data_IF_952285346028
#
_entry.id   IF_952285346028
#
_cell.length_a   1.000
_cell.length_b   1.000
_cell.length_c   1.000
_cell.angle_alpha   90.00
_cell.angle_beta   90.00
_cell.angle_gamma   90.00
#
_symmetry.space_group_name_H-M   'P 1'
#
loop_
_entity.id
_entity.type
_entity.pdbx_description
1 polymer ?
#
# COMPACT_ATOMS: atom_id res chain seq x y z
N UNK A 1 8.44 15.21 18.64
CA UNK A 1 7.15 14.50 17.59
C UNK A 1 7.29 15.74 16.19
N UNK A 2 8.36 15.14 15.59
CA UNK A 2 8.02 16.25 13.63
C UNK A 2 6.54 16.64 13.29
N UNK A 3 6.32 16.89 12.71
CA UNK A 3 4.53 17.14 12.59
C UNK A 3 4.77 16.67 10.71
N UNK A 4 4.53 15.06 10.65
CA UNK A 4 5.25 14.70 9.56
C UNK A 4 3.94 15.11 8.53
N UNK A 5 4.40 15.20 7.18
CA UNK A 5 2.99 15.52 6.17
C UNK A 5 2.51 14.14 5.72
N UNK A 6 0.79 14.49 6.50
CA UNK A 6 0.12 13.57 6.69
C UNK A 6 -1.18 13.78 6.42
N UNK A 7 -2.09 12.77 5.72
CA UNK A 7 -3.50 12.94 5.61
C UNK A 7 -4.34 11.66 5.82
N UNK A 8 -5.50 11.82 6.40
CA UNK A 8 -6.18 10.49 6.93
C UNK A 8 -7.36 10.22 5.71
N UNK A 9 -7.57 9.35 5.22
CA UNK A 9 -9.07 9.12 4.30
C UNK A 9 -10.14 8.32 4.97
N UNK A 10 -11.22 9.42 5.13
CA UNK A 10 -12.59 8.74 6.57
C UNK A 10 -13.46 8.40 5.55
N UNK A 11 -13.96 7.18 5.34
CA UNK A 11 -14.56 6.03 4.22
C UNK A 11 -15.70 5.52 5.01
N UNK A 12 -16.70 5.38 4.73
CA UNK A 12 -17.54 3.61 4.22
C UNK A 12 -17.15 2.61 4.00
N UNK A 13 -16.98 1.42 3.96
CA UNK A 13 -16.68 0.53 3.54
C UNK A 13 -16.65 0.15 2.22
N UNK A 14 -18.07 0.63 1.41
CA UNK A 14 -18.86 1.00 0.16
C UNK A 14 -17.70 1.46 -0.49
N UNK A 15 -17.08 2.69 -0.09
CA UNK A 15 -16.08 3.27 -0.97
C UNK A 15 -14.82 3.31 -1.41
N UNK A 16 -14.17 1.99 -1.03
CA UNK A 16 -13.39 1.80 -1.16
C UNK A 16 -12.32 1.63 -2.35
N UNK A 17 -13.23 1.72 -3.72
CA UNK A 17 -12.82 2.05 -4.81
C UNK A 17 -12.54 3.57 -4.49
N UNK A 18 -13.31 4.71 -4.44
CA UNK A 18 -12.88 6.22 -4.34
C UNK A 18 -11.77 5.97 -3.63
N UNK A 19 -11.59 5.52 -2.26
CA UNK A 19 -10.27 5.94 -1.10
C UNK A 19 -9.00 5.50 -1.83
N UNK A 20 -8.99 3.97 -2.38
CA UNK A 20 -7.72 3.23 -2.90
C UNK A 20 -7.35 4.60 -4.20
N UNK A 21 -7.88 5.08 -4.49
CA UNK A 21 -7.68 5.89 -5.87
C UNK A 21 -6.99 7.41 -5.46
N UNK A 22 -7.80 7.67 -4.26
CA UNK A 22 -7.38 9.08 -3.93
C UNK A 22 -6.10 8.97 -2.75
N UNK A 23 -6.11 7.33 -2.50
CA UNK A 23 -4.51 7.20 -1.44
C UNK A 23 -3.69 6.70 -2.41
N UNK A 24 -3.98 6.69 -3.28
CA UNK A 24 -2.64 6.39 -4.55
C UNK A 24 -2.22 7.69 -5.28
N UNK A 25 -3.09 9.01 -5.29
CA UNK A 25 -2.25 10.14 -5.34
C UNK A 25 -1.43 10.71 -4.20
N UNK A 26 -2.08 10.62 -2.95
CA UNK A 26 -0.95 10.84 -1.82
C UNK A 26 0.08 10.18 -1.69
N UNK A 27 0.01 8.70 -2.09
CA UNK A 27 1.69 7.73 -2.13
C UNK A 27 2.29 8.43 -3.09
N UNK A 28 1.80 8.68 -4.19
CA UNK A 28 2.65 9.29 -5.12
C UNK A 28 3.37 11.18 -5.11
N UNK A 29 2.63 11.44 -3.78
CA UNK A 29 3.11 13.09 -3.80
C UNK A 29 3.98 12.45 -2.24
N UNK A 30 4.19 11.54 -1.59
CA UNK A 30 5.13 11.24 -0.43
C UNK A 30 4.65 11.79 0.59
N UNK A 31 3.27 11.30 0.86
CA UNK A 31 2.24 12.04 2.13
C UNK A 31 1.88 10.64 2.63
N UNK A 32 2.60 10.33 3.85
CA UNK A 32 1.77 9.00 4.49
C UNK A 32 0.51 9.44 4.60
N UNK A 33 -0.35 8.07 4.28
CA UNK A 33 -2.23 7.97 4.20
C UNK A 33 -2.17 6.93 5.36
N UNK A 34 -3.44 7.37 6.34
CA UNK A 34 -3.63 6.58 7.19
C UNK A 34 -5.18 6.40 6.02
N UNK A 35 -5.88 5.37 6.34
CA UNK A 35 -7.36 4.92 5.97
C UNK A 35 -8.13 4.46 7.50
N UNK A 36 -9.49 5.45 7.13
CA UNK A 36 -10.23 5.16 8.61
C UNK A 36 -11.69 4.74 7.64
N UNK A 37 -12.18 3.48 7.85
CA UNK A 37 -13.40 3.09 7.75
C UNK A 37 -14.13 2.53 8.98
N UNK A 38 -14.97 3.51 8.81
CA UNK A 38 -16.29 3.59 9.62
C UNK A 38 -16.64 1.79 10.49
N UNK A 39 -17.13 1.45 9.58
CA UNK A 39 -17.46 0.35 10.29
C UNK A 39 -16.66 -0.92 10.77
N UNK A 40 -15.44 -0.64 10.51
CA UNK A 40 -14.30 -1.67 11.16
C UNK A 40 -13.42 -0.57 11.98
N UNK A 41 -13.16 0.66 12.24
CA UNK A 41 -12.19 1.22 12.56
C UNK A 41 -12.50 2.10 13.76
N UNK A 42 -12.29 2.00 15.73
CA UNK A 42 -12.29 2.82 16.33
C UNK A 42 -11.46 4.10 16.66
N UNK A 43 -12.72 4.95 16.57
CA UNK A 43 -11.88 5.98 16.72
C UNK A 43 -11.39 6.55 18.33
N UNK A 44 -11.77 5.43 19.08
CA UNK A 44 -10.86 5.77 20.32
C UNK A 44 -9.85 5.02 20.71
N UNK A 45 -9.14 4.72 19.27
CA UNK A 45 -7.53 3.75 19.23
C UNK A 45 -7.05 4.62 18.23
N UNK A 46 -7.44 5.27 17.56
CA UNK A 46 -6.96 6.40 16.51
C UNK A 46 -6.52 8.07 17.00
N UNK A 47 -5.33 7.64 17.57
CA UNK A 47 -4.61 8.94 18.46
C UNK A 47 -3.59 9.77 17.52
N UNK A 48 -3.85 9.47 16.21
CA UNK A 48 -2.80 10.23 15.66
C UNK A 48 -3.25 11.78 15.15
N UNK A 49 -2.80 12.67 15.37
CA UNK A 49 -3.16 13.90 14.79
C UNK A 49 -2.52 14.17 13.71
N UNK A 50 -3.24 14.14 12.23
CA UNK A 50 -2.82 14.26 10.71
C UNK A 50 -3.20 15.52 10.51
N UNK A 51 -2.18 15.78 9.12
CA UNK A 51 -2.64 17.41 8.63
C UNK A 51 -3.68 17.36 8.08
N UNK A 52 -4.63 16.74 7.63
CA UNK A 52 -5.67 16.73 6.95
C UNK A 52 -6.86 15.76 6.57
N UNK A 53 -8.28 15.38 7.32
CA UNK A 53 -8.86 14.48 7.34
C UNK A 53 -9.70 14.61 5.52
N UNK A 54 -9.82 13.87 5.17
CA UNK A 54 -10.29 13.47 4.27
C UNK A 54 -11.63 12.75 4.05
N UNK A 55 -13.18 13.48 3.69
CA UNK A 55 -14.20 13.00 4.13
C UNK A 55 -14.68 12.49 3.06
N UNK A 56 -15.02 11.56 2.54
CA UNK A 56 -15.52 10.64 1.93
C UNK A 56 -17.25 11.05 1.46
N UNK A 57 -17.62 11.36 2.37
CA UNK A 57 -19.14 11.49 2.66
C UNK A 57 -19.20 12.43 3.56
N UNK A 58 -20.06 13.62 3.37
CA UNK A 58 -20.48 14.64 4.62
C UNK A 58 -21.07 14.35 5.81
N UNK A 59 -21.99 13.19 5.67
CA UNK A 59 -22.17 12.79 6.72
C UNK A 59 -21.76 12.07 7.60
N UNK A 60 -20.47 11.46 7.35
CA UNK A 60 -19.75 11.20 8.43
C UNK A 60 -18.93 11.92 9.59
N UNK A 61 -18.62 13.51 8.75
CA UNK A 61 -18.11 14.56 9.24
C UNK A 61 -18.66 14.73 10.79
N UNK A 62 -19.63 14.81 11.15
CA UNK A 62 -20.65 14.62 12.21
C UNK A 62 -20.12 13.43 13.22
N UNK A 63 -19.95 12.34 12.55
CA UNK A 63 -19.91 11.45 13.36
C UNK A 63 -18.60 10.80 13.91
N UNK A 64 -17.58 11.32 13.65
CA UNK A 64 -16.45 11.12 13.95
C UNK A 64 -15.53 12.24 14.11
N UNK A 65 -14.87 11.83 15.60
CA UNK A 65 -14.16 12.57 16.11
C UNK A 65 -12.96 12.10 16.11
N UNK A 66 -12.29 12.69 15.14
CA UNK A 66 -10.56 12.21 14.86
C UNK A 66 -10.02 13.65 14.82
N UNK A 67 -9.10 13.91 15.21
CA UNK A 67 -7.93 14.86 15.38
C UNK A 67 -7.52 14.85 13.61
N UNK A 68 -7.43 16.43 13.13
CA UNK A 68 -6.90 16.74 12.06
C UNK A 68 -6.66 18.52 12.15
N UNK A 69 -5.92 18.77 11.81
CA UNK A 69 -5.41 20.15 11.19
C UNK A 69 -6.06 21.27 10.40
N UNK A 70 -6.72 20.63 9.18
CA UNK A 70 -7.79 20.51 8.25
C UNK A 70 -8.78 19.29 8.02
N UNK A 71 -9.69 20.09 7.53
CA UNK A 71 -10.70 18.87 7.04
C UNK A 71 -11.50 18.95 5.59
N UNK A 72 -11.69 18.05 5.04
CA UNK A 72 -11.98 18.59 3.85
C UNK A 72 -13.41 17.29 3.32
N UNK A 73 -13.70 17.58 2.37
CA UNK A 73 -14.91 16.94 1.73
C UNK A 73 -14.90 16.55 0.28
N UNK A 74 -14.69 15.78 -0.26
CA UNK A 74 -14.46 15.29 -1.65
C UNK A 74 -15.54 14.32 -2.66
N UNK A 75 -16.59 14.17 -2.11
CA UNK A 75 -17.59 13.40 -2.54
C UNK A 75 -19.10 13.36 -2.43
N UNK A 76 -19.91 14.38 -2.47
CA UNK A 76 -20.79 14.87 -2.17
C UNK A 76 -22.16 13.44 -2.41
N UNK A 77 -22.58 12.51 -1.65
CA UNK A 77 -23.63 12.07 -1.88
C UNK A 77 -23.23 11.01 -2.92
N UNK A 78 -22.29 10.45 -3.32
CA UNK A 78 -21.99 9.44 -4.06
C UNK A 78 -21.31 8.38 -3.64
N UNK A 79 -21.97 7.19 -3.21
CA UNK A 79 -21.04 6.03 -2.59
C UNK A 79 -21.14 4.72 -3.22
N UNK A 80 -20.97 5.01 -4.16
CA UNK A 80 -21.16 3.96 -5.28
C UNK A 80 -20.24 4.47 -6.97
N UNK A 81 -19.04 4.75 -6.80
CA UNK A 81 -17.98 4.56 -7.88
C UNK A 81 -17.81 3.72 -8.84
N UNK A 82 -17.76 3.80 -10.20
CA UNK A 82 -16.99 2.68 -10.72
C UNK A 82 -16.31 3.06 -11.33
N UNK A 83 -14.93 2.89 -11.06
CA UNK A 83 -13.71 3.09 -11.74
C UNK A 83 -12.94 2.12 -12.84
N UNK A 84 -14.00 1.35 -13.44
CA UNK A 84 -13.13 -0.44 -13.81
C UNK A 84 -12.32 0.07 -15.12
N UNK A 85 -12.60 1.35 -16.27
CA UNK A 85 -12.18 1.59 -17.06
C UNK A 85 -10.79 3.08 -16.76
N UNK A 86 -10.28 3.43 -17.75
CA UNK A 86 -9.19 4.27 -17.58
C UNK A 86 -9.84 5.42 -18.05
N UNK A 87 -10.94 5.45 -18.84
CA UNK A 87 -12.02 7.11 -18.79
C UNK A 87 -12.54 7.11 -17.79
N UNK A 88 -13.33 5.89 -16.61
CA UNK A 88 -13.82 6.19 -15.45
C UNK A 88 -13.31 7.21 -14.47
N UNK A 89 -11.76 6.54 -14.61
CA UNK A 89 -10.73 6.68 -13.65
C UNK A 89 -10.31 8.43 -13.92
N UNK A 90 -10.30 9.00 -15.39
CA UNK A 90 -9.76 10.01 -15.62
C UNK A 90 -11.15 10.81 -14.87
N UNK A 91 -12.42 10.88 -15.45
CA UNK A 91 -13.32 11.68 -15.31
C UNK A 91 -13.77 11.58 -13.89
N UNK A 92 -13.71 10.74 -12.94
CA UNK A 92 -13.55 10.25 -11.31
C UNK A 92 -12.22 11.73 -10.93
N UNK A 93 -11.07 11.21 -11.53
CA UNK A 93 -9.55 12.55 -10.81
C UNK A 93 -10.52 13.64 -11.42
N UNK A 94 -10.68 13.92 -12.62
CA UNK A 94 -11.21 15.39 -12.74
C UNK A 94 -12.41 16.36 -12.03
N UNK A 95 -12.83 15.36 -11.87
CA UNK A 95 -14.18 15.44 -11.17
C UNK A 95 -13.76 16.43 -9.51
N UNK A 96 -13.28 15.29 -8.93
CA UNK A 96 -12.13 15.73 -7.20
C UNK A 96 -11.50 16.55 -7.11
N UNK A 97 -10.80 17.16 -8.84
CA UNK A 97 -9.78 17.63 -8.97
C UNK A 97 -9.67 19.14 -7.62
N UNK A 98 -10.87 19.81 -7.51
CA UNK A 98 -11.03 21.14 -7.37
C UNK A 98 -11.24 20.84 -5.56
N UNK A 99 -11.26 20.02 -5.16
CA UNK A 99 -11.74 19.14 -3.55
C UNK A 99 -9.84 19.18 -3.28
N UNK A 100 -9.11 18.45 -3.86
CA UNK A 100 -8.35 18.25 -3.79
C UNK A 100 -7.24 18.94 -3.54
N UNK A 101 -7.36 20.14 -4.89
CA UNK A 101 -6.29 21.51 -4.56
C UNK A 101 -6.83 22.27 -4.15
N UNK A 102 -7.69 22.59 -2.93
CA UNK A 102 -7.78 23.00 -1.90
C UNK A 102 -7.07 23.02 -0.66
N UNK A 103 -6.34 21.60 -0.44
CA UNK A 103 -5.47 21.44 0.60
C UNK A 103 -3.55 22.23 0.44
N UNK A 104 -3.80 22.65 -0.88
CA UNK A 104 -2.44 23.66 -1.17
C UNK A 104 -2.57 25.10 -0.33
N UNK A 105 -4.28 25.52 -0.65
CA UNK A 105 -4.61 26.59 -0.26
C UNK A 105 -4.60 26.75 1.55
N UNK A 106 -5.06 25.38 2.39
CA UNK A 106 -5.14 25.46 3.20
C UNK A 106 -3.72 25.15 4.50
N UNK A 107 -2.90 24.76 3.71
CA UNK A 107 -1.27 24.50 3.72
C UNK A 107 -1.00 25.80 3.88
N UNK A 108 -1.56 27.32 2.94
CA UNK A 108 -0.89 28.63 2.96
C UNK A 108 0.49 28.52 1.91
N UNK A 109 0.23 27.04 0.71
CA UNK A 109 1.34 27.15 -0.52
C UNK A 109 1.73 28.67 -0.70
N UNK A 110 2.61 28.54 -1.65
CA UNK A 110 3.02 29.80 -2.48
C UNK A 110 2.11 29.08 -3.75
N UNK A 111 2.13 30.16 -4.58
CA UNK A 111 1.99 30.05 -5.92
C UNK A 111 2.21 29.07 -6.69
N UNK A 112 3.49 29.19 -6.51
CA UNK A 112 4.83 28.32 -7.48
C UNK A 112 4.35 27.02 -7.26
N UNK A 113 4.03 26.89 -5.73
CA UNK A 113 3.97 24.96 -4.87
C UNK A 113 2.64 24.77 -5.55
N UNK A 114 1.93 25.34 -5.52
CA UNK A 114 0.36 25.13 -6.20
C UNK A 114 0.29 25.23 -7.57
N UNK A 115 0.89 25.63 -8.47
CA UNK A 115 1.11 25.32 -10.02
C UNK A 115 1.90 23.73 -10.07
N UNK A 116 2.77 23.77 -9.25
CA UNK A 116 3.84 22.27 -8.76
C UNK A 116 2.87 21.04 -8.84
N UNK A 117 1.60 21.62 -7.75
CA UNK A 117 0.81 20.23 -7.65
C UNK A 117 -0.33 20.06 -8.16
N UNK A 118 -0.50 21.19 -8.52
CA UNK A 118 -1.13 20.91 -9.84
C UNK A 118 -1.14 20.28 -11.30
N UNK A 119 0.24 20.49 -11.38
CA UNK A 119 0.68 19.81 -12.30
C UNK A 119 1.50 18.41 -11.89
N UNK A 120 1.64 17.90 -11.06
CA UNK A 120 1.60 16.75 -10.49
C UNK A 120 0.38 15.57 -10.29
N UNK A 121 -0.67 16.76 -10.25
CA UNK A 121 -1.96 16.06 -10.14
C UNK A 121 -2.44 15.70 -11.27
N UNK A 122 -2.09 16.51 -12.32
CA UNK A 122 -2.65 16.43 -14.07
C UNK A 122 -1.47 14.88 -14.25
N UNK A 123 -0.58 15.68 -14.00
CA UNK A 123 -0.11 13.89 -14.75
C UNK A 123 -0.09 12.50 -13.65
N UNK A 124 -0.54 12.63 -12.78
CA UNK A 124 -1.25 11.54 -11.94
C UNK A 124 -2.68 10.80 -12.63
N UNK A 125 -3.99 12.41 -12.55
CA UNK A 125 -5.09 11.72 -13.73
C UNK A 125 -4.63 11.02 -14.89
N UNK A 126 -3.86 11.67 -15.73
CA UNK A 126 -3.29 11.62 -17.49
C UNK A 126 -3.39 10.71 -17.69
N UNK A 127 -1.92 10.13 -16.86
CA UNK A 127 -1.21 8.37 -16.98
C UNK A 127 -2.12 7.33 -16.58
N UNK A 128 -3.15 7.58 -16.29
CA UNK A 128 -3.63 6.60 -15.22
C UNK A 128 -2.96 6.23 -13.89
N UNK A 129 -2.53 6.73 -13.52
CA UNK A 129 -1.39 6.22 -12.40
C UNK A 129 -1.60 5.32 -11.14
N UNK A 130 -3.33 5.57 -10.62
CA UNK A 130 -4.00 4.78 -9.90
C UNK A 130 -3.80 3.25 -9.90
N UNK A 131 -4.31 3.25 -10.85
CA UNK A 131 -4.20 1.53 -11.59
C UNK A 131 -3.22 1.05 -11.93
N UNK A 132 -2.30 1.61 -12.80
CA UNK A 132 -1.27 0.98 -13.08
C UNK A 132 -0.09 0.58 -12.13
N UNK A 133 -0.30 2.13 -10.91
CA UNK A 133 0.66 1.22 -9.92
C UNK A 133 0.12 0.53 -8.85
N UNK A 134 -1.09 0.55 -8.59
CA UNK A 134 -1.67 -0.80 -8.14
C UNK A 134 -1.34 -2.18 -8.20
N UNK A 135 -1.23 -1.63 -10.24
CA UNK A 135 -1.53 -3.41 -10.61
C UNK A 135 -0.25 -4.01 -10.39
N UNK A 136 0.78 -2.89 -10.20
CA UNK A 136 2.56 -3.19 -10.34
C UNK A 136 2.58 -3.60 -9.01
N UNK A 137 1.77 -3.16 -8.00
CA UNK A 137 1.99 -3.60 -6.81
C UNK A 137 1.94 -5.04 -6.70
N UNK A 138 0.79 -5.51 -7.26
CA UNK A 138 -0.36 -6.89 -6.88
C UNK A 138 0.69 -8.09 -7.83
N UNK A 139 0.91 -7.84 -8.89
CA UNK A 139 1.11 -8.52 -10.04
C UNK A 139 2.90 -8.36 -10.70
N UNK A 140 3.37 -7.48 -10.76
CA UNK A 140 4.81 -7.52 -11.01
C UNK A 140 5.54 -8.70 -11.61
N UNK A 141 5.50 -9.73 -10.55
CA UNK A 141 6.41 -11.46 -10.80
C UNK A 141 4.95 -11.94 -11.65
N UNK A 142 4.24 -11.55 -12.25
CA UNK A 142 3.52 -12.64 -12.80
C UNK A 142 3.22 -11.91 -14.55
N UNK A 143 3.50 -10.79 -14.50
CA UNK A 143 3.03 -10.03 -15.90
C UNK A 143 3.95 -10.63 -16.80
N UNK A 144 3.30 -11.00 -18.02
CA UNK A 144 4.01 -11.10 -19.08
C UNK A 144 4.97 -9.91 -19.65
N UNK A 145 5.86 -10.17 -20.29
CA UNK A 145 6.58 -9.35 -21.14
C UNK A 145 5.91 -8.14 -21.62
N UNK A 146 4.92 -8.11 -22.48
CA UNK A 146 4.23 -7.16 -22.64
C UNK A 146 3.60 -6.25 -22.08
N UNK A 147 2.87 -6.89 -20.97
CA UNK A 147 2.17 -6.13 -19.61
C UNK A 147 3.20 -5.25 -18.80
N UNK A 148 4.81 -5.89 -18.75
CA UNK A 148 5.92 -4.80 -18.17
C UNK A 148 6.36 -3.95 -19.20
N UNK A 149 5.98 -3.62 -20.60
CA UNK A 149 6.64 -2.76 -21.26
C UNK A 149 5.49 -1.72 -21.12
N UNK A 150 3.96 -2.41 -21.35
CA UNK A 150 3.37 -1.28 -20.89
C UNK A 150 3.32 -0.59 -20.09
N UNK A 151 3.25 -1.35 -18.29
CA UNK A 151 3.48 -0.37 -17.27
C UNK A 151 4.63 0.82 -17.54
N UNK A 152 5.97 0.31 -18.27
CA UNK A 152 7.43 1.00 -18.16
C UNK A 152 6.43 2.09 -19.37
N UNK A 153 5.65 2.58 -19.96
CA UNK A 153 5.60 3.53 -20.83
C UNK A 153 4.53 4.21 -20.25
N UNK A 154 3.58 4.19 -19.11
CA UNK A 154 2.84 4.49 -18.76
C UNK A 154 3.92 5.14 -17.26
N UNK A 155 5.08 4.79 -16.59
CA UNK A 155 5.39 4.81 -15.47
C UNK A 155 6.52 6.15 -16.40
N UNK A 156 7.24 5.79 -17.56
CA UNK A 156 7.64 6.82 -18.25
C UNK A 156 6.75 8.49 -18.99
N UNK A 157 5.53 7.89 -18.87
CA UNK A 157 4.99 9.00 -19.15
C UNK A 157 4.25 9.94 -18.62
N UNK A 158 4.28 9.02 -17.22
CA UNK A 158 4.19 9.93 -16.16
C UNK A 158 5.22 11.08 -15.40
N UNK A 159 6.12 10.32 -15.53
CA UNK A 159 7.44 10.97 -15.14
C UNK A 159 7.88 12.38 -15.92
N UNK A 160 7.73 12.42 -17.18
CA UNK A 160 7.99 12.80 -18.05
C UNK A 160 6.79 14.44 -18.29
N UNK A 161 5.60 13.84 -17.62
CA UNK A 161 4.65 15.22 -17.10
C UNK A 161 4.98 15.77 -16.08
N UNK A 162 5.35 15.31 -15.01
CA UNK A 162 5.54 15.36 -13.76
C UNK A 162 6.74 16.63 -13.83
N UNK A 163 8.14 15.87 -14.75
CA UNK A 163 8.93 17.02 -15.05
C UNK A 163 9.26 16.94 -16.78
N UNK A 164 9.46 18.37 -17.82
CA UNK A 164 9.38 17.85 -19.13
C UNK A 164 11.41 17.28 -19.15
N UNK A 165 11.97 16.54 -19.98
CA UNK A 165 12.91 16.30 -20.55
C UNK A 165 14.24 16.92 -19.82
N UNK A 166 14.08 18.18 -20.25
CA UNK A 166 15.19 19.10 -19.86
C UNK A 166 15.19 20.35 -18.85
N UNK A 167 13.86 19.70 -18.08
CA UNK A 167 13.54 20.47 -16.64
C UNK A 167 14.44 20.69 -16.12
N UNK A 168 14.80 21.19 -14.85
CA UNK A 168 15.46 20.95 -13.72
C UNK A 168 14.39 20.65 -12.43
N UNK A 169 15.15 19.46 -11.47
CA UNK A 169 14.27 18.74 -10.78
C UNK A 169 14.14 19.61 -9.46
N UNK A 170 13.19 20.78 -9.30
CA UNK A 170 13.57 21.38 -8.91
C UNK A 170 12.12 22.31 -7.78
N UNK A 171 11.55 22.91 -7.18
CA UNK A 171 10.36 23.05 -6.34
C UNK A 171 9.53 22.64 -5.83
N UNK A 172 8.12 22.27 -5.40
CA UNK A 172 7.77 21.71 -4.51
C UNK A 172 8.00 20.11 -4.26
N UNK A 173 8.77 19.51 -3.28
CA UNK A 173 9.10 18.42 -2.76
C UNK A 173 8.67 17.28 -2.67
N UNK A 174 6.62 17.32 -2.84
CA UNK A 174 6.21 16.38 -3.44
C UNK A 174 6.04 16.26 -4.68
N UNK A 175 6.77 17.11 -5.47
CA UNK A 175 6.75 17.05 -7.32
C UNK A 175 7.85 16.35 -7.13
N UNK A 176 9.02 16.70 -7.18
CA UNK A 176 10.79 16.28 -6.65
C UNK A 176 10.17 14.60 -6.61
N UNK A 177 9.40 14.35 -5.36
CA UNK A 177 9.26 13.07 -4.53
C UNK A 177 8.71 12.29 -5.73
N UNK A 178 7.61 12.09 -6.40
CA UNK A 178 7.13 11.59 -7.19
C UNK A 178 7.69 11.45 -8.42
N UNK A 179 8.51 12.57 -8.55
CA UNK A 179 9.28 12.42 -10.21
C UNK A 179 10.54 10.88 -9.52
N UNK A 180 11.06 10.54 -8.60
CA UNK A 180 12.10 9.98 -8.39
C UNK A 180 11.48 8.70 -7.90
N UNK A 181 10.47 8.52 -7.30
CA UNK A 181 9.45 7.15 -6.92
C UNK A 181 9.26 6.80 -8.45
N UNK A 182 8.96 7.52 -9.27
CA UNK A 182 8.74 6.79 -10.68
C UNK A 182 9.98 6.55 -11.12
N UNK A 183 11.27 7.01 -11.18
CA UNK A 183 12.50 6.30 -11.51
C UNK A 183 12.71 5.37 -10.65
N UNK A 184 12.35 5.23 -9.44
CA UNK A 184 12.61 4.16 -8.72
C UNK A 184 11.78 2.89 -9.18
N UNK A 185 10.16 3.32 -9.27
CA UNK A 185 9.70 2.17 -10.15
C UNK A 185 10.52 1.57 -11.48
N UNK A 186 10.87 2.59 -12.33
CA UNK A 186 11.24 1.82 -13.75
C UNK A 186 12.16 0.95 -13.57
N UNK A 187 13.20 1.18 -12.61
CA UNK A 187 14.13 0.35 -12.55
C UNK A 187 13.41 -1.27 -11.57
N UNK A 188 13.04 -0.86 -10.43
CA UNK A 188 11.99 -2.15 -10.08
C UNK A 188 11.18 -3.09 -11.88
N UNK A 189 10.83 -2.29 -12.68
CA UNK A 189 10.16 -3.26 -13.60
C UNK A 189 11.44 -3.84 -14.24
N UNK A 190 12.57 -3.11 -14.59
CA UNK A 190 13.03 -2.84 -15.81
C UNK A 190 13.93 -4.43 -14.97
N UNK A 191 14.52 -4.54 -14.08
CA UNK A 191 15.24 -5.52 -12.66
C UNK A 191 14.45 -6.41 -13.15
N UNK A 192 12.89 -6.48 -13.21
CA UNK A 192 12.49 -8.15 -13.12
C UNK A 192 11.98 -8.93 -14.87
N UNK A 193 12.41 -8.29 -15.46
CA UNK A 193 12.54 -8.80 -17.05
C UNK A 193 13.88 -8.83 -17.56
N UNK A 194 14.70 -7.52 -17.92
CA UNK A 194 15.78 -7.31 -18.36
C UNK A 194 16.78 -7.04 -17.32
N UNK A 195 16.80 -7.65 -16.38
CA UNK A 195 18.01 -7.36 -15.12
C UNK A 195 18.92 -6.28 -15.01
N UNK A 196 18.48 -5.62 -15.74
CA UNK A 196 19.10 -4.20 -15.69
C UNK A 196 18.38 -2.72 -15.11
N UNK A 197 18.79 -1.91 -14.90
CA UNK A 197 19.01 -0.11 -14.25
C UNK A 197 18.91 0.74 -15.22
N UNK A 198 17.62 0.78 -15.59
CA UNK A 198 17.59 2.35 -16.32
C UNK A 198 18.26 4.19 -15.40
N UNK A 199 17.95 4.19 -14.25
CA UNK A 199 18.17 5.22 -13.17
C UNK A 199 19.37 4.52 -12.26
N UNK A 200 20.21 5.60 -12.11
CA UNK A 200 21.76 5.25 -11.50
C UNK A 200 21.36 5.49 -9.89
N UNK A 201 20.72 4.04 -9.22
CA UNK A 201 20.40 4.15 -7.70
C UNK A 201 21.07 4.83 -6.50
N UNK A 202 22.09 5.32 -6.72
CA UNK A 202 23.08 5.69 -5.59
C UNK A 202 23.16 7.55 -5.58
N UNK A 203 22.69 7.81 -7.01
CA UNK A 203 22.57 8.82 -7.53
C UNK A 203 20.70 9.50 -6.40
N UNK A 204 19.97 8.44 -7.18
CA UNK A 204 18.74 8.51 -6.82
C UNK A 204 18.86 8.52 -5.21
N UNK A 205 19.00 8.04 -4.64
CA UNK A 205 19.31 7.97 -3.27
C UNK A 205 19.94 9.24 -2.21
N UNK A 206 21.17 9.35 -3.08
CA UNK A 206 21.81 10.80 -2.67
C UNK A 206 20.59 12.24 -2.51
N UNK A 207 19.84 12.25 -4.13
CA UNK A 207 19.03 13.14 -3.89
C UNK A 207 17.78 13.22 -3.46
N UNK A 208 17.57 11.86 -2.72
CA UNK A 208 15.84 11.12 -2.00
C UNK A 208 16.08 11.88 -0.76
N UNK A 209 17.35 11.47 0.24
CA UNK A 209 17.59 11.62 1.16
C UNK A 209 17.77 13.15 1.78
N UNK A 210 18.59 14.06 0.15
CA UNK A 210 18.67 15.39 0.67
C UNK A 210 16.97 16.19 0.68
N UNK A 211 16.64 15.91 0.27
CA UNK A 211 14.89 16.41 0.59
C UNK A 211 14.19 16.09 1.86
N UNK A 212 14.66 15.46 2.79
CA UNK A 212 14.77 14.83 4.35
C UNK A 212 15.58 15.88 4.36
N UNK A 213 16.17 16.32 4.52
CA UNK A 213 17.48 17.41 5.04
C UNK A 213 17.03 18.97 4.61
N UNK A 214 16.41 19.47 3.40
CA UNK A 214 15.51 20.37 3.06
C UNK A 214 14.76 20.46 3.92
N UNK A 215 13.38 19.75 4.15
CA UNK A 215 12.56 19.78 4.74
C UNK A 215 12.21 18.54 5.84
N UNK A 216 12.22 19.10 7.01
CA UNK A 216 12.37 17.89 8.32
C UNK A 216 11.10 17.70 8.40
N UNK A 217 10.07 17.85 7.65
CA UNK A 217 9.04 17.01 8.12
C UNK A 217 8.80 16.07 6.79
N UNK A 218 9.59 16.03 6.00
CA UNK A 218 9.07 15.71 4.71
C UNK A 218 10.48 13.89 4.99
N UNK A 219 10.34 12.97 5.72
CA UNK A 219 10.82 11.92 6.32
C UNK A 219 10.91 10.96 5.59
N UNK A 220 9.45 11.07 3.94
CA UNK A 220 9.71 9.76 3.23
C UNK A 220 10.88 10.02 1.78
N UNK A 221 11.33 11.31 1.85
CA UNK A 221 12.81 11.17 1.40
C UNK A 221 13.61 9.75 1.64
N UNK A 222 14.07 10.35 3.26
CA UNK A 222 14.89 8.88 3.81
C UNK A 222 14.31 7.76 3.58
N UNK A 223 13.02 7.24 3.71
CA UNK A 223 12.12 6.39 3.17
C UNK A 223 12.52 5.91 1.61
N UNK A 224 12.06 6.39 0.96
CA UNK A 224 12.46 6.30 -0.88
C UNK A 224 14.32 6.20 -0.97
N UNK A 225 14.69 6.66 -0.37
CA UNK A 225 16.18 6.59 -0.33
C UNK A 225 16.41 5.27 -0.06
N UNK A 226 16.07 4.97 1.52
CA UNK A 226 16.03 3.71 1.67
C UNK A 226 15.77 2.16 0.88
N UNK A 227 14.38 2.72 0.70
CA UNK A 227 13.54 1.31 -0.21
C UNK A 227 14.38 1.40 -1.54
N UNK A 228 15.14 2.63 -2.13
CA UNK A 228 16.57 2.29 -3.27
C UNK A 228 17.23 1.28 -2.64
N UNK A 229 17.59 1.55 -1.74
CA UNK A 229 19.12 0.70 -1.21
C UNK A 229 18.84 -0.38 -1.07
N UNK A 230 18.22 -0.59 -0.22
CA UNK A 230 17.86 -2.42 0.36
C UNK A 230 17.11 -3.38 -0.64
N UNK A 231 17.00 -2.50 -2.35
CA UNK A 231 16.94 -3.47 -3.11
C UNK A 231 18.39 -3.71 -4.35
N UNK A 232 19.53 -3.19 -4.31
CA UNK A 232 20.11 -3.59 -4.07
C UNK A 232 21.82 -3.83 -3.44
N UNK A 233 22.38 -5.04 -3.86
CA UNK A 233 23.32 -5.67 -2.49
C UNK A 233 24.31 -4.97 -2.43
N UNK A 234 24.78 -4.14 -3.24
CA UNK A 234 25.79 -3.14 -2.88
C UNK A 234 25.71 -2.08 -1.90
N UNK A 235 24.21 -1.80 -2.01
CA UNK A 235 23.96 -0.33 -0.99
C UNK A 235 23.17 -0.72 -0.20
N UNK A 236 22.87 -1.91 0.36
CA UNK A 236 22.26 -2.30 1.70
C UNK A 236 22.39 -1.52 3.02
N UNK A 237 23.71 -1.48 2.97
CA UNK A 237 24.00 -1.05 4.75
C UNK A 237 23.53 0.81 4.96
N UNK A 238 24.17 1.23 3.08
CA UNK A 238 23.19 2.55 3.28
C UNK A 238 21.35 2.73 3.27
N UNK A 239 21.47 1.92 2.52
CA UNK A 239 19.38 1.78 2.75
C UNK A 239 19.14 1.69 3.55
N UNK A 240 19.41 0.91 4.46
CA UNK A 240 19.26 0.45 5.62
C UNK A 240 19.14 1.62 6.83
N UNK A 241 20.30 2.22 6.80
CA UNK A 241 20.76 3.52 7.18
C UNK A 241 19.28 4.53 7.54
N UNK A 242 18.74 4.68 6.18
CA UNK A 242 18.44 5.59 5.88
C UNK A 242 16.89 5.30 6.11
N UNK A 243 16.57 4.12 6.20
CA UNK A 243 15.23 3.99 6.98
C UNK A 243 14.96 4.24 8.58
N UNK A 244 15.83 3.50 8.96
CA UNK A 244 16.32 3.87 10.76
C UNK A 244 16.26 5.59 10.72
N UNK A 245 17.26 6.36 9.80
CA UNK A 245 16.42 7.49 10.23
C UNK A 245 15.26 8.24 10.02
N UNK A 246 14.66 7.82 9.07
CA UNK A 246 13.11 7.81 8.77
C UNK A 246 12.60 7.50 10.36
N UNK A 247 12.54 6.16 10.66
CA UNK A 247 11.94 5.30 11.78
C UNK A 247 12.53 6.22 13.34
N UNK A 248 13.84 7.13 13.05
CA UNK A 248 14.25 7.54 14.73
C UNK A 248 13.05 8.83 14.24
N UNK A 249 12.94 9.63 13.27
CA UNK A 249 12.33 10.77 12.87
C UNK A 249 10.25 10.75 13.45
N UNK A 250 10.10 9.20 12.91
CA UNK A 250 8.61 9.40 12.76
C UNK A 250 8.24 8.30 14.45
N UNK A 251 9.04 7.32 15.19
CA UNK A 251 8.86 6.92 15.94
C UNK A 251 7.77 6.21 16.50
N UNK A 252 6.65 6.84 17.38
CA UNK A 252 5.72 5.18 17.60
C UNK A 252 4.42 6.08 16.64
N UNK A 253 4.40 6.61 15.58
CA UNK A 253 3.58 7.42 14.68
C UNK A 253 2.94 5.76 14.51
N UNK A 254 2.05 5.83 13.65
CA UNK A 254 1.10 4.51 12.65
C UNK A 254 1.92 4.44 11.16
N UNK A 255 2.44 5.72 10.68
CA UNK A 255 3.15 5.34 10.06
C UNK A 255 4.77 4.70 9.80
N UNK A 256 5.39 4.73 11.04
CA UNK A 256 6.48 3.83 10.82
C UNK A 256 6.40 2.85 11.19
N UNK A 257 5.01 2.13 11.35
CA UNK A 257 4.60 0.89 11.28
C UNK A 257 5.09 -0.15 9.17
N UNK A 258 5.11 0.64 8.61
CA UNK A 258 5.34 0.71 7.20
C UNK A 258 6.64 0.68 7.29
N UNK A 259 7.51 1.00 7.78
CA UNK A 259 9.06 0.98 8.16
C UNK A 259 9.58 -0.02 9.06
N UNK A 260 9.45 -0.17 9.77
CA UNK A 260 9.24 -1.29 10.62
C UNK A 260 8.99 -2.69 9.42
N UNK A 261 7.75 -2.65 8.82
CA UNK A 261 7.73 -3.53 7.86
C UNK A 261 9.05 -3.97 6.90
N UNK A 262 9.37 -2.57 6.36
CA UNK A 262 10.41 -2.84 5.29
C UNK A 262 11.72 -2.95 6.06
N UNK A 263 11.96 -2.56 6.51
CA UNK A 263 13.43 -3.37 7.41
C UNK A 263 13.39 -4.71 7.94
N UNK A 264 11.69 -5.31 8.67
CA UNK A 264 12.21 -6.45 8.98
C UNK A 264 12.15 -7.49 7.94
N UNK A 265 11.29 -6.99 6.55
CA UNK A 265 11.39 -7.90 5.70
C UNK A 265 12.84 -7.91 4.53
N UNK A 266 13.49 -6.63 5.28
CA UNK A 266 14.69 -6.68 4.32
C UNK A 266 15.98 -7.91 5.23
N UNK A 267 15.44 -7.34 6.73
CA UNK A 267 16.43 -8.38 7.46
C UNK A 267 16.30 -10.27 7.47
N UNK A 268 14.99 -10.52 6.92
CA UNK A 268 14.27 -11.53 6.93
C UNK A 268 14.68 -11.95 5.45
N UNK A 269 14.85 -11.21 4.62
CA UNK A 269 14.83 -12.32 3.11
C UNK A 269 16.15 -11.97 2.35
N UNK A 270 16.55 -10.22 2.77
CA UNK A 270 17.64 -10.27 2.12
C UNK A 270 19.18 -10.91 2.77
N UNK A 271 19.03 -10.23 4.58
CA UNK A 271 20.08 -10.85 5.72
C UNK A 271 19.82 -11.74 6.09
N UNK A 272 18.94 -12.62 6.06
CA UNK A 272 19.05 -14.07 6.43
C UNK A 272 18.94 -13.79 7.82
N UNK A 273 18.87 -12.89 8.27
CA UNK A 273 18.97 -12.15 10.24
C UNK A 273 17.30 -12.44 10.67
N UNK A 274 16.51 -13.70 10.93
CA UNK A 274 15.59 -13.86 11.84
C UNK A 274 15.54 -13.11 13.37
N UNK A 275 16.15 -13.33 13.67
CA UNK A 275 16.02 -12.56 15.03
C UNK A 275 15.94 -11.16 15.09
N UNK A 276 16.24 -9.99 14.15
CA UNK A 276 16.33 -8.46 14.08
C UNK A 276 15.25 -8.83 13.33
N UNK A 277 14.86 -9.05 12.09
CA UNK A 277 13.28 -9.30 11.67
C UNK A 277 12.16 -9.51 12.87
N UNK A 278 12.32 -10.42 13.80
CA UNK A 278 10.73 -10.54 14.86
C UNK A 278 11.48 -9.26 15.41
N UNK A 279 12.33 -8.85 15.94
CA UNK A 279 12.32 -7.42 17.16
C UNK A 279 11.76 -6.61 16.33
N UNK A 280 11.73 -6.21 14.78
CA UNK A 280 10.96 -5.23 14.22
C UNK A 280 9.43 -5.43 14.01
N UNK A 281 9.25 -6.61 13.90
CA UNK A 281 7.56 -6.97 13.48
C UNK A 281 7.23 -6.81 15.05
N UNK A 282 7.81 -7.25 16.25
CA UNK A 282 7.23 -6.99 17.37
C UNK A 282 7.00 -5.73 17.97
N UNK A 283 8.00 -4.61 17.44
CA UNK A 283 7.42 -2.87 17.40
C UNK A 283 6.28 -2.53 16.86
N UNK A 284 6.44 -3.33 15.14
CA UNK A 284 5.51 -2.76 14.16
C UNK A 284 3.84 -3.19 14.88
N UNK A 285 3.60 -4.34 15.74
CA UNK A 285 2.82 -5.00 16.54
C UNK A 285 2.20 -3.88 17.53
N UNK A 286 2.72 -3.04 18.32
CA UNK A 286 2.98 -2.39 19.53
C UNK A 286 1.91 -1.17 18.50
N UNK A 287 2.67 -0.92 17.71
CA UNK A 287 2.13 0.56 16.80
C UNK A 287 0.87 0.29 16.19
N UNK A 288 0.99 -0.82 15.14
CA UNK A 288 -0.52 -1.32 14.53
C UNK A 288 -0.60 -2.67 14.58
N UNK A 289 -1.28 -3.16 15.93
CA UNK A 289 -1.54 -4.20 16.47
C UNK A 289 -3.03 -4.91 15.35
N UNK A 290 -3.88 -4.23 14.37
CA UNK A 290 -4.64 -4.92 13.97
C UNK A 290 -3.71 -5.21 12.24
N UNK A 291 -2.97 -4.87 11.88
CA UNK A 291 -2.54 -5.15 10.85
C UNK A 291 -1.55 -6.29 10.21
N UNK A 292 -2.91 -7.27 9.77
CA UNK A 292 -3.33 -8.46 9.36
C UNK A 292 -1.92 -8.68 8.49
N UNK A 293 -0.69 -8.44 7.85
CA UNK A 293 0.15 -9.03 7.01
C UNK A 293 1.82 -8.56 8.65
N UNK A 294 1.77 -7.85 9.39
CA UNK A 294 2.02 -8.44 10.48
C UNK A 294 1.98 -9.46 11.32
N UNK A 295 0.17 -9.68 11.61
CA UNK A 295 0.02 -10.36 12.50
C UNK A 295 0.26 -11.75 11.92
N UNK A 296 0.12 -12.05 10.20
CA UNK A 296 1.07 -13.17 9.75
C UNK A 296 1.90 -13.51 10.15
N UNK A 297 2.74 -12.54 10.07
CA UNK A 297 4.33 -13.33 10.45
C UNK A 297 4.17 -13.37 11.77
N UNK A 298 3.79 -13.12 12.68
CA UNK A 298 3.90 -13.12 14.12
C UNK A 298 3.29 -14.37 14.37
N UNK A 299 2.15 -14.91 13.70
CA UNK A 299 1.94 -16.07 13.35
C UNK A 299 2.68 -17.53 13.12
N UNK A 300 2.87 -17.22 11.71
CA UNK A 300 4.06 -18.17 11.50
C UNK A 300 5.28 -17.84 12.36
N UNK A 301 6.20 -17.18 12.71
CA UNK A 301 7.19 -17.19 14.13
C UNK A 301 6.54 -18.58 14.95
N UNK A 302 5.67 -18.03 15.50
CA UNK A 302 4.56 -18.80 16.67
C UNK A 302 5.08 -20.18 16.48
N UNK A 303 4.59 -20.87 15.15
CA UNK A 303 4.28 -21.89 14.42
C UNK A 303 6.43 -22.30 14.57
N UNK A 304 7.07 -21.63 13.83
CA UNK A 304 8.39 -22.06 14.34
C UNK A 304 9.30 -22.05 15.66
N UNK A 305 8.67 -21.49 16.55
CA UNK A 305 8.86 -21.90 17.94
C UNK A 305 8.01 -22.70 18.67
N UNK A 306 7.73 -23.76 17.81
CA UNK A 306 6.78 -24.89 18.32
C UNK A 306 5.52 -24.76 19.22
N UNK A 307 5.12 -23.04 19.63
CA UNK A 307 4.05 -22.62 19.92
C UNK A 307 2.68 -22.79 19.17
N UNK A 308 2.70 -24.18 18.86
CA UNK A 308 1.74 -24.30 17.75
C UNK A 308 0.41 -24.25 17.97
N UNK A 309 -0.21 -24.66 19.15
CA UNK A 309 -1.29 -23.81 19.85
C UNK A 309 -2.01 -22.25 19.45
N UNK A 310 -0.43 -21.75 20.04
CA UNK A 310 -0.85 -20.11 19.88
C UNK A 310 -1.01 -20.54 18.00
N UNK A 311 -0.10 -20.82 17.59
CA UNK A 311 -0.14 -20.26 16.18
C UNK A 311 -0.97 -20.34 15.20
N UNK A 312 -1.67 -21.67 15.16
CA UNK A 312 -3.64 -21.99 15.11
C UNK A 312 -4.34 -21.12 15.25
N UNK A 313 -4.39 -20.83 17.09
CA UNK A 313 -5.22 -19.38 17.13
C UNK A 313 -4.88 -17.94 16.21
N UNK A 314 -3.39 -17.64 16.48
CA UNK A 314 -3.31 -16.42 15.68
C UNK A 314 -3.57 -16.70 14.26
N UNK A 315 -3.49 -17.83 13.15
CA UNK A 315 -4.02 -18.53 12.10
C UNK A 315 -5.82 -18.06 11.53
N UNK A 316 -6.44 -18.85 12.92
CA UNK A 316 -8.00 -18.76 12.54
C UNK A 316 -8.28 -17.25 12.81
N UNK A 317 -7.61 -16.47 13.98
CA UNK A 317 -8.06 -15.20 14.35
C UNK A 317 -8.02 -14.00 12.80
N UNK A 318 -6.95 -14.18 11.89
CA UNK A 318 -6.78 -13.70 11.11
C UNK A 318 -7.93 -13.97 9.71
N UNK A 319 -8.14 -15.47 9.82
CA UNK A 319 -9.05 -15.91 8.76
C UNK A 319 -10.35 -15.63 8.87
N UNK A 320 -10.63 -15.46 9.96
CA UNK A 320 -11.74 -14.46 10.75
C UNK A 320 -12.03 -13.32 10.08
N UNK A 321 -10.97 -12.57 10.72
CA UNK A 321 -11.06 -11.08 10.55
C UNK A 321 -11.47 -10.65 9.25
N UNK A 322 -10.47 -11.14 8.47
CA UNK A 322 -10.51 -11.33 6.80
C UNK A 322 -11.60 -11.59 6.20
N UNK A 323 -12.15 -12.87 6.59
CA UNK A 323 -13.40 -13.69 6.25
C UNK A 323 -14.68 -12.78 6.50
N UNK A 324 -14.83 -11.85 7.65
CA UNK A 324 -15.61 -10.76 7.88
C UNK A 324 -16.06 -10.06 6.62
N UNK A 325 -14.85 -9.29 6.50
CA UNK A 325 -14.61 -8.19 5.38
C UNK A 325 -15.33 -9.15 3.92
N UNK A 326 -14.82 -10.23 3.58
CA UNK A 326 -15.22 -10.68 2.30
C UNK A 326 -16.46 -10.86 2.06
N UNK A 327 -17.57 -11.48 2.98
CA UNK A 327 -18.81 -12.30 3.36
C UNK A 327 -19.20 -10.34 2.53
N UNK A 328 -19.15 -9.44 3.09
CA UNK A 328 -19.28 -7.63 2.54
C UNK A 328 -19.21 -7.64 1.06
N UNK A 329 -18.16 -8.42 0.26
CA UNK A 329 -18.02 -8.70 -0.98
C UNK A 329 -16.72 -6.83 -1.15
N UNK A 330 -16.54 -5.96 0.01
CA UNK A 330 -16.05 -4.81 -0.34
C UNK A 330 -13.82 -4.98 0.33
N UNK A 331 -13.38 -5.97 -0.25
CA UNK A 331 -12.43 -6.69 -0.16
C UNK A 331 -11.26 -6.54 -1.21
N UNK A 332 -10.13 -5.86 -0.93
CA UNK A 332 -8.65 -6.11 -2.14
C UNK A 332 -8.68 -7.18 -2.44
N UNK A 333 -7.77 -7.41 -3.58
CA UNK A 333 -6.97 -8.51 -3.79
C UNK A 333 -5.81 -9.09 -2.89
N UNK A 334 -5.24 -8.02 -2.02
CA UNK A 334 -4.09 -8.33 -1.20
C UNK A 334 -4.63 -9.32 0.35
N UNK A 335 -5.76 -8.32 0.59
CA UNK A 335 -6.84 -9.29 1.97
C UNK A 335 -7.40 -10.57 1.47
N UNK A 336 -7.52 -11.14 0.43
CA UNK A 336 -8.54 -12.13 -0.20
C UNK A 336 -6.89 -13.46 -0.12
N UNK A 337 -5.39 -12.93 -0.53
CA UNK A 337 -4.26 -13.48 -0.50
C UNK A 337 -4.07 -13.89 0.72
N UNK A 338 -4.20 -13.39 1.79
CA UNK A 338 -3.94 -13.59 3.38
C UNK A 338 -4.77 -14.39 3.50
N UNK A 339 -6.33 -14.12 3.35
CA UNK A 339 -7.24 -15.14 3.38
C UNK A 339 -6.85 -16.83 3.03
N UNK A 340 -6.77 -16.76 1.67
CA UNK A 340 -6.07 -17.96 1.17
C UNK A 340 -4.67 -18.65 2.04
N UNK A 341 -3.88 -17.72 2.12
CA UNK A 341 -2.93 -18.48 2.99
C UNK A 341 -2.87 -18.89 4.07
N UNK A 342 -3.76 -18.11 5.26
CA UNK A 342 -4.37 -18.80 5.85
C UNK A 342 -5.51 -19.98 6.22
N UNK A 343 -6.52 -20.01 5.01
CA UNK A 343 -7.16 -21.03 4.61
C UNK A 343 -6.46 -22.36 4.46
N UNK A 344 -5.48 -22.09 3.69
CA UNK A 344 -3.93 -23.44 3.10
C UNK A 344 -3.67 -24.03 4.60
N UNK A 345 -3.26 -22.72 5.33
CA UNK A 345 -2.27 -23.66 6.86
C UNK A 345 -3.24 -23.82 7.60
N UNK A 346 -4.75 -23.62 7.50
CA UNK A 346 -5.70 -23.92 8.91
C UNK A 346 -6.45 -25.46 7.91
N UNK A 347 -6.14 -25.78 6.60
CA UNK A 347 -6.35 -27.20 6.08
C UNK A 347 -5.78 -28.34 6.41
N UNK A 348 -4.65 -27.77 6.82
CA UNK A 348 -3.32 -28.75 7.30
C UNK A 348 -3.50 -28.62 9.10
N UNK A 349 -4.75 -28.37 9.49
CA UNK A 349 -4.65 -28.41 11.84
C UNK A 349 -5.03 -29.68 11.48
N UNK A 350 -4.15 -30.45 12.76
CA UNK A 350 -4.21 -31.88 12.78
C UNK A 350 -6.08 -31.81 13.30
N UNK A 351 -6.77 -32.81 13.23
CA UNK A 351 -7.85 -32.84 13.61
C UNK A 351 -8.58 -33.09 15.24
N UNK A 352 -7.32 -33.72 16.08
CA UNK A 352 -7.34 -33.41 17.27
C UNK A 352 -7.56 -31.70 17.60
N UNK A 353 -6.66 -30.99 17.20
CA UNK A 353 -6.46 -29.58 17.43
C UNK A 353 -7.72 -29.28 16.53
N UNK A 354 -7.97 -29.23 15.73
CA UNK A 354 -9.14 -28.68 15.51
C UNK A 354 -10.61 -29.00 16.11
N UNK A 355 -10.65 -30.27 16.50
CA UNK A 355 -11.74 -30.41 17.33
C UNK A 355 -11.55 -29.43 18.84
N UNK A 356 -10.44 -29.48 19.16
CA UNK A 356 -10.30 -28.94 20.45
C UNK A 356 -10.96 -27.03 20.31
N UNK A 357 -9.97 -26.62 18.97
CA UNK A 357 -10.55 -25.14 18.91
C UNK A 357 -11.90 -24.92 18.03
N UNK A 358 -12.87 -25.76 18.40
CA UNK A 358 -14.00 -26.01 17.29
C UNK A 358 -14.04 -25.10 16.09
N UNK A 359 -12.88 -25.59 14.94
CA UNK A 359 -12.69 -25.29 13.78
C UNK A 359 -13.76 -26.33 12.77
N UNK A 360 -14.03 -25.71 12.21
CA UNK A 360 -14.62 -26.96 11.01
C UNK A 360 -13.86 -26.74 9.79
N UNK A 361 -13.15 -28.34 9.54
CA UNK A 361 -12.09 -28.74 8.06
C UNK A 361 -12.36 -28.12 7.50
N UNK A 362 -11.21 -26.96 7.21
CA UNK A 362 -11.17 -26.40 5.84
C UNK A 362 -11.04 -27.36 4.85
N UNK A 363 -11.90 -27.90 3.97
CA UNK A 363 -11.48 -28.81 2.74
C UNK A 363 -10.90 -28.63 1.38
N UNK A 364 -10.20 -29.15 0.33
CA UNK A 364 -9.98 -28.56 -0.58
C UNK A 364 -10.62 -28.03 -1.01
N UNK A 365 -11.69 -28.42 -1.73
CA UNK A 365 -13.27 -27.90 -2.62
C UNK A 365 -13.18 -26.04 -1.98
N UNK A 366 -13.13 -25.85 -0.37
CA UNK A 366 -12.93 -24.70 -0.05
C UNK A 366 -11.98 -23.66 -0.08
N UNK A 367 -10.38 -24.07 -0.35
CA UNK A 367 -9.54 -23.64 -1.11
C UNK A 367 -9.75 -23.51 -2.62
N UNK A 368 -9.92 -24.42 -3.22
CA UNK A 368 -10.31 -24.17 -4.78
C UNK A 368 -11.32 -23.41 -5.07
N UNK A 369 -12.80 -22.97 -3.82
CA UNK A 369 -13.40 -21.98 -4.09
C UNK A 369 -12.84 -20.72 -3.92
N UNK A 370 -12.07 -20.37 -3.06
CA UNK A 370 -11.68 -19.34 -2.63
C UNK A 370 -10.20 -19.00 -3.93
N UNK A 371 -9.69 -19.94 -4.00
CA UNK A 371 -8.99 -19.30 -5.62
C UNK A 371 -9.53 -19.48 -6.53
N UNK A 372 -10.29 -19.47 -7.17
CA UNK A 372 -11.29 -19.30 -8.17
C UNK A 372 -12.29 -18.21 -8.57
N UNK A 373 -12.93 -18.60 -7.14
CA UNK A 373 -14.84 -17.90 -7.12
C UNK A 373 -14.60 -16.78 -6.42
N UNK A 374 -13.75 -16.24 -5.48
CA UNK A 374 -13.80 -15.11 -4.31
C UNK A 374 -13.44 -13.98 -4.93
N UNK A 375 -12.02 -14.07 -5.57
CA UNK A 375 -11.84 -12.58 -6.82
C UNK A 375 -13.06 -12.32 -7.43
N UNK A 376 -14.25 -13.14 -8.16
CA UNK A 376 -15.02 -12.66 -9.09
C UNK A 376 -15.86 -11.91 -8.15
N UNK A 377 -15.83 -12.17 -6.81
CA UNK A 377 -16.97 -11.65 -6.15
C UNK A 377 -16.99 -10.09 -5.43
N UNK A 378 -15.96 -9.83 -5.33
CA UNK A 378 -15.52 -8.57 -4.81
C UNK A 378 -15.46 -7.51 -5.98
N UNK A 379 -16.17 -6.67 -5.43
CA UNK A 379 -17.36 -5.29 -5.92
C UNK A 379 -15.83 -4.27 -6.01
N UNK A 380 -14.97 -4.40 -5.12
CA UNK A 380 -13.60 -3.53 -5.73
C UNK A 380 -13.00 -3.87 -7.02
N UNK A 381 -12.92 -5.69 -7.08
CA UNK A 381 -12.19 -5.72 -8.23
C UNK A 381 -13.07 -5.18 -9.44
N UNK A 382 -14.14 -5.52 -9.51
CA UNK A 382 -14.99 -5.34 -10.57
C UNK A 382 -15.24 -3.79 -11.12
N UNK A 383 -15.30 -2.70 -9.68
CA UNK A 383 -15.51 -1.45 -10.24
C UNK A 383 -13.78 -0.65 -10.17
N UNK A 384 -12.85 -1.26 -10.05
CA UNK A 384 -11.55 -0.91 -10.13
C UNK A 384 -10.65 -1.50 -10.75
N UNK A 385 -10.42 -3.31 -10.99
CA UNK A 385 -9.73 -3.96 -11.79
C UNK A 385 -9.89 -4.17 -12.98
N UNK A 386 -10.98 -4.54 -12.92
CA UNK A 386 -11.16 -5.68 -14.39
C UNK A 386 -11.96 -4.18 -14.87
N UNK A 387 -11.28 -4.25 -15.76
CA UNK A 387 -11.53 -3.33 -17.20
C UNK A 387 -11.30 -3.66 -18.64
N UNK A 388 -11.90 -3.23 -19.37
CA UNK A 388 -11.84 -3.52 -20.52
C UNK A 388 -11.32 -4.87 -21.21
N UNK A 389 -11.60 -6.39 -21.15
CA UNK A 389 -11.57 -7.48 -21.76
C UNK A 389 -10.08 -8.48 -20.95
N UNK A 390 -9.62 -7.58 -20.08
CA UNK A 390 -8.09 -8.10 -19.46
C UNK A 390 -8.57 -9.04 -18.06
N UNK A 391 -10.11 -8.98 -17.80
CA UNK A 391 -10.41 -9.62 -16.52
C UNK A 391 -9.89 -11.05 -16.59
N UNK A 392 -9.74 -11.96 -17.44
CA UNK A 392 -9.06 -12.87 -17.72
C UNK A 392 -7.45 -13.25 -17.30
N UNK A 393 -7.11 -12.16 -18.07
CA UNK A 393 -5.65 -11.83 -17.48
C UNK A 393 -5.25 -11.56 -16.17
N UNK A 394 -6.20 -10.73 -15.60
CA UNK A 394 -6.02 -10.40 -14.20
C UNK A 394 -6.29 -11.80 -13.15
N UNK A 395 -7.70 -12.38 -13.77
CA UNK A 395 -7.57 -14.05 -12.76
C UNK A 395 -6.57 -14.87 -12.89
N UNK A 396 -6.14 -14.81 -13.91
CA UNK A 396 -4.64 -15.84 -14.36
C UNK A 396 -3.69 -15.44 -13.50
N UNK A 397 -3.32 -14.10 -13.30
CA UNK A 397 -2.10 -13.39 -12.70
C UNK A 397 -2.48 -13.97 -11.07
N UNK A 398 -3.96 -13.89 -10.47
CA UNK A 398 -4.53 -13.74 -9.00
C UNK A 398 -4.29 -15.06 -8.52
N UNK A 399 -4.99 -16.34 -9.92
CA UNK A 399 -4.53 -18.09 -9.59
C UNK A 399 -2.87 -18.28 -9.54
N UNK A 400 -1.83 -17.92 -10.45
CA UNK A 400 -0.44 -17.80 -10.12
C UNK A 400 -0.18 -17.73 -9.15
N UNK A 401 -0.30 -16.27 -8.41
CA UNK A 401 0.07 -16.28 -7.48
C UNK A 401 -0.18 -16.94 -6.24
N UNK A 402 -1.78 -17.14 -6.00
CA UNK A 402 -1.85 -18.06 -5.26
C UNK A 402 -1.34 -19.14 -5.25
N UNK A 403 -1.36 -20.15 -6.33
CA UNK A 403 -1.20 -21.30 -6.48
C UNK A 403 0.70 -21.11 -5.99
N UNK A 404 1.49 -20.40 -5.85
CA UNK A 404 2.92 -20.28 -6.05
C UNK A 404 2.80 -20.16 -4.15
N UNK A 405 2.20 -19.74 -3.24
CA UNK A 405 1.70 -19.68 -1.93
C UNK A 405 1.89 -21.11 -1.39
N UNK A 406 2.96 -22.65 -1.39
CA UNK A 406 2.88 -23.11 -0.49
C UNK A 406 3.16 -23.04 0.69
N UNK A 407 2.87 -24.04 1.73
CA UNK A 407 3.04 -24.66 3.01
C UNK A 407 4.05 -24.15 3.49
N UNK A 408 4.97 -24.77 2.69
CA UNK A 408 6.30 -24.81 2.63
C UNK A 408 7.43 -23.55 2.95
N UNK A 409 6.76 -22.45 2.26
CA UNK A 409 7.49 -21.11 2.01
C UNK A 409 6.41 -20.00 2.64
N UNK A 410 5.33 -20.74 3.53
CA UNK A 410 4.74 -19.65 4.11
C UNK A 410 5.23 -19.62 5.94
N UNK A 411 6.04 -21.25 6.00
CA UNK A 411 5.88 -21.71 7.83
C UNK A 411 7.17 -21.59 7.57
N UNK A 412 7.97 -21.37 6.47
CA UNK A 412 10.04 -21.20 6.76
C UNK A 412 9.63 -19.38 7.07
#
# INVERSE_FOLDING_TARGET
>A
MEKLYSVRIIRKENQVVQGVYIKEFWMLCGVYVNEFIIEYDNTSIDNDMVDCNIFLDEDIMDLVELESKYKINIVKGQIKEDLSSKDKRRKFGRRIEKDLLKIPLLLEWNNEWKEDFKQLYNAFVDSDFAYNNYLTHLFLNQFSEEMKLTQLEVLKDCLNKIYASNQAIEGLVQRRFAYFNCARKINRVNMSFEGRRVFDDEKLMKVTHQMSIEDIRFTMGDVLAGLIGVNRKDLWEIGEMHLQMALAKELDNKYSAFIYYALAHYYEINQQNEKQAWELYKEMKEIAPENYRMLFKHAAQEFREKKQLQSWQSFLHLYNNIGNRICKKWFQPLELEYYYKCARILSKIPEEIAIRMGIPHINEREIERIERNYFLQSNFMKKFLFNDNLKEIYIWYFMKKMKSHKISDIIK
#
